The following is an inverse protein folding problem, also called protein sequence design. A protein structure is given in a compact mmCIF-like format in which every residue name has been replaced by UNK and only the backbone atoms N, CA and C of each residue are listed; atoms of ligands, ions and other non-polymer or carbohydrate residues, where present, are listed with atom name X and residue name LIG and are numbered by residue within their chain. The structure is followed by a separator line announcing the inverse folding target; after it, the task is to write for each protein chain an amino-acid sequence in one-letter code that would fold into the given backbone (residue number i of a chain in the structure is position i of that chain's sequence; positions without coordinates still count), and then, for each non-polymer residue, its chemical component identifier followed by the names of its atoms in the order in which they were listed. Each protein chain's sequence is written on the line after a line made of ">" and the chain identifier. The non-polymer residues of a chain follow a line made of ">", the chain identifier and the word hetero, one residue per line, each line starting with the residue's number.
data_IF_793209295223
#
_entry.id   IF_793209295223
#
_cell.length_a   1.000
_cell.length_b   1.000
_cell.length_c   1.000
_cell.angle_alpha   90.00
_cell.angle_beta   90.00
_cell.angle_gamma   90.00
#
_symmetry.space_group_name_H-M   'P 1'
#
loop_
_entity.id
_entity.type
_entity.pdbx_description
1 polymer ?
#
# COMPACT_ATOMS: atom_id res chain seq x y z
N UNK A 1 0.20 -12.11 15.54
CA UNK A 1 -0.30 -10.46 15.12
C UNK A 1 -1.56 -10.81 14.33
N UNK A 2 -2.49 -9.08 14.09
CA UNK A 2 -3.98 -9.37 14.61
C UNK A 2 -4.41 -8.22 13.52
N UNK A 3 -5.18 -8.71 12.45
CA UNK A 3 -5.45 -7.68 11.42
C UNK A 3 -7.30 -8.29 10.90
N UNK A 4 -8.10 -6.89 10.99
CA UNK A 4 -9.46 -7.08 11.03
C UNK A 4 -10.16 -7.84 9.53
N UNK A 5 -9.04 -7.28 8.40
CA UNK A 5 -9.23 -6.93 7.14
C UNK A 5 -8.96 -8.39 6.23
N UNK A 6 -9.27 -8.63 5.27
CA UNK A 6 -9.29 -9.86 4.83
C UNK A 6 -8.18 -9.38 3.49
N UNK A 7 -7.04 -10.12 3.13
CA UNK A 7 -5.87 -10.12 2.37
C UNK A 7 -6.90 -9.11 0.81
N UNK A 8 -6.55 -7.87 0.96
CA UNK A 8 -6.91 -7.16 -0.25
C UNK A 8 -6.14 -5.66 -0.56
N UNK A 9 -5.15 -5.47 0.93
CA UNK A 9 -4.11 -4.18 0.60
C UNK A 9 -3.18 -4.16 1.37
N UNK A 10 -1.99 -3.02 1.27
CA UNK A 10 -1.31 -3.03 1.98
C UNK A 10 -0.99 -3.25 3.18
N UNK A 11 -1.58 -2.92 4.20
CA UNK A 11 -1.76 -3.65 5.59
C UNK A 11 -1.09 -5.48 5.74
N UNK A 12 -2.09 -6.02 4.92
CA UNK A 12 -1.99 -7.57 4.67
C UNK A 12 -0.95 -7.84 4.39
N UNK A 13 -0.04 -7.02 3.15
CA UNK A 13 1.18 -7.45 2.83
C UNK A 13 2.45 -6.94 3.71
N UNK A 14 2.27 -6.13 4.87
CA UNK A 14 2.61 -6.15 5.87
C UNK A 14 2.88 -7.01 6.87
N UNK A 15 1.73 -7.39 7.36
CA UNK A 15 1.58 -8.73 8.19
C UNK A 15 2.24 -9.90 7.54
N UNK A 16 1.79 -10.28 6.29
CA UNK A 16 2.71 -10.98 5.58
C UNK A 16 3.98 -11.22 6.02
N UNK A 17 4.94 -9.80 5.08
CA UNK A 17 6.48 -9.92 5.29
C UNK A 17 6.75 -10.09 6.87
N UNK A 18 6.27 -8.95 7.75
CA UNK A 18 6.37 -9.37 8.95
C UNK A 18 6.96 -10.51 9.76
N UNK A 19 5.90 -11.36 9.21
CA UNK A 19 5.42 -12.82 9.50
C UNK A 19 6.36 -13.44 9.41
N UNK A 20 6.83 -13.31 7.82
CA UNK A 20 8.06 -14.23 6.86
C UNK A 20 9.74 -13.87 7.50
N UNK A 21 9.69 -12.80 7.89
CA UNK A 21 11.46 -12.26 8.16
C UNK A 21 10.96 -11.89 9.74
N UNK A 22 10.47 -11.93 10.81
CA UNK A 22 10.36 -11.97 12.02
C UNK A 22 11.15 -13.00 12.36
N UNK A 23 11.34 -14.52 12.22
CA UNK A 23 11.87 -15.71 12.51
C UNK A 23 12.97 -15.70 12.72
N UNK A 24 14.11 -14.91 11.72
CA UNK A 24 15.39 -14.69 11.33
C UNK A 24 15.65 -13.89 12.44
N UNK A 25 14.82 -13.00 13.57
CA UNK A 25 15.08 -12.74 14.74
C UNK A 25 14.53 -13.28 15.87
N UNK A 26 14.34 -14.64 16.14
CA UNK A 26 13.88 -15.20 17.31
C UNK A 26 12.47 -15.18 17.57
N UNK A 27 11.51 -14.22 16.75
CA UNK A 27 10.32 -13.99 16.59
C UNK A 27 9.63 -15.48 16.39
N UNK A 28 8.53 -15.77 16.88
CA UNK A 28 7.65 -16.83 16.23
C UNK A 28 6.43 -16.27 16.05
N UNK A 29 5.66 -16.03 14.82
CA UNK A 29 4.60 -14.84 14.60
C UNK A 29 3.27 -15.87 13.73
N UNK A 30 2.43 -15.96 14.47
CA UNK A 30 0.85 -16.42 13.84
C UNK A 30 0.21 -14.83 13.85
N UNK A 31 -1.04 -15.05 12.40
CA UNK A 31 -1.55 -14.20 11.57
C UNK A 31 -3.09 -14.72 12.06
N UNK A 32 -4.14 -14.08 13.19
CA UNK A 32 -5.36 -13.88 13.20
C UNK A 32 -5.94 -12.77 12.14
N UNK A 33 -6.87 -13.35 11.07
CA UNK A 33 -7.30 -12.26 10.25
C UNK A 33 -8.03 -12.33 9.33
N UNK A 34 -9.24 -11.70 8.72
CA UNK A 34 -10.36 -11.62 8.19
C UNK A 34 -9.79 -12.75 6.72
N UNK A 35 -10.36 -12.95 6.12
CA UNK A 35 -10.96 -13.89 5.18
C UNK A 35 -11.92 -13.67 4.17
N UNK A 36 -11.79 -13.63 2.91
CA UNK A 36 -12.70 -13.67 2.44
C UNK A 36 -12.99 -14.83 0.76
N UNK A 37 -13.64 -15.65 0.20
CA UNK A 37 -13.71 -16.48 -1.24
C UNK A 37 -13.11 -17.13 -0.71
N UNK A 38 -13.13 -18.46 -1.92
CA UNK A 38 -12.62 -19.60 -1.50
C UNK A 38 -11.30 -19.93 -1.55
N UNK A 39 -10.74 -21.24 -1.20
CA UNK A 39 -9.52 -21.82 -1.44
C UNK A 39 -8.99 -21.14 -2.71
N UNK A 40 -7.87 -20.48 -2.77
CA UNK A 40 -7.37 -20.02 -4.75
C UNK A 40 -7.15 -18.60 -4.33
N UNK A 41 -8.36 -17.61 -3.79
CA UNK A 41 -8.54 -16.67 -3.96
C UNK A 41 -7.76 -15.75 -3.78
N UNK A 42 -7.21 -14.84 -4.40
CA UNK A 42 -6.49 -13.63 -3.39
C UNK A 42 -6.44 -12.65 -2.12
N UNK A 43 -7.90 -13.15 -2.04
CA UNK A 43 -8.63 -12.43 -0.50
C UNK A 43 -8.72 -13.30 0.43
N UNK A 44 -8.77 -14.77 -0.12
CA UNK A 44 -8.24 -15.86 1.19
C UNK A 44 -7.14 -16.22 1.75
N UNK A 45 -7.55 -15.96 3.03
CA UNK A 45 -6.17 -15.67 4.25
C UNK A 45 -5.18 -17.16 4.00
N UNK A 46 -5.51 -18.19 3.86
CA UNK A 46 -4.82 -19.07 3.96
C UNK A 46 -4.39 -19.40 2.27
N UNK A 47 -4.42 -18.51 1.13
CA UNK A 47 -4.18 -18.72 -0.30
C UNK A 47 -2.89 -17.38 0.02
N UNK A 48 -3.19 -16.44 0.65
CA UNK A 48 -2.72 -14.95 0.71
C UNK A 48 -1.22 -15.66 1.36
N UNK A 49 -2.09 -15.99 2.62
CA UNK A 49 -0.94 -16.52 3.31
C UNK A 49 0.25 -17.75 3.50
N UNK A 50 -0.05 -18.27 2.37
CA UNK A 50 0.43 -19.49 2.35
C UNK A 50 1.91 -19.77 3.03
N UNK A 51 2.29 -20.50 3.52
CA UNK A 51 3.33 -21.53 4.19
C UNK A 51 3.66 -20.43 6.05
N UNK A 52 2.81 -19.58 6.06
CA UNK A 52 2.72 -19.06 7.46
C UNK A 52 1.58 -19.39 8.38
N UNK A 53 1.41 -19.46 9.72
CA UNK A 53 0.91 -19.77 10.72
C UNK A 53 -0.87 -18.78 10.47
N UNK A 54 -1.80 -19.23 10.35
CA UNK A 54 -2.70 -18.65 10.05
C UNK A 54 -3.97 -18.77 10.45
N UNK A 55 -4.69 -18.11 11.27
CA UNK A 55 -6.21 -18.32 12.10
C UNK A 55 -7.12 -16.78 11.33
N UNK A 56 -7.63 -17.99 10.23
CA UNK A 56 -8.89 -16.67 9.54
C UNK A 56 -10.24 -17.01 9.98
N UNK A 57 -10.82 -15.41 10.05
CA UNK A 57 -11.98 -15.30 10.49
C UNK A 57 -12.72 -15.52 8.96
N UNK A 58 -13.32 -16.39 8.56
CA UNK A 58 -14.13 -16.26 7.29
C UNK A 58 -15.61 -15.31 6.99
N UNK A 59 -15.39 -14.06 6.32
CA UNK A 59 -16.39 -13.41 6.22
C UNK A 59 -16.98 -13.66 4.97
N UNK A 60 -17.12 -14.58 4.07
CA UNK A 60 -17.60 -15.57 2.74
C UNK A 60 -19.21 -15.30 2.98
N UNK A 61 -19.79 -15.70 3.92
CA UNK A 61 -21.32 -15.97 4.51
C UNK A 61 -21.75 -14.07 4.83
N UNK A 62 -20.73 -13.47 5.19
CA UNK A 62 -21.51 -12.22 5.74
C UNK A 62 -21.34 -11.70 4.64
N UNK A 63 -20.40 -11.31 4.18
CA UNK A 63 -20.31 -10.81 2.53
C UNK A 63 -21.71 -10.63 1.64
N UNK A 64 -22.28 -11.77 1.78
CA UNK A 64 -23.35 -12.22 0.88
C UNK A 64 -24.58 -11.82 1.27
N UNK A 65 -24.96 -11.38 2.99
CA UNK A 65 -25.91 -11.58 3.52
C UNK A 65 -26.48 -9.73 3.62
N UNK A 66 -27.77 -9.97 3.36
CA UNK A 66 -28.94 -8.86 3.22
C UNK A 66 -28.41 -7.77 3.86
N UNK A 67 -27.50 -7.67 5.47
CA UNK A 67 -27.35 -6.98 6.02
C UNK A 67 -25.77 -7.26 6.65
N UNK A 68 -24.56 -7.17 5.87
CA UNK A 68 -23.17 -7.78 6.50
C UNK A 68 -22.65 -8.14 7.87
N UNK A 69 -23.17 -6.69 8.55
CA UNK A 69 -22.86 -6.12 9.95
C UNK A 69 -23.88 -7.01 11.10
N UNK A 70 -24.65 -7.64 10.44
CA UNK A 70 -25.98 -8.44 11.20
C UNK A 70 -25.40 -9.90 11.09
N UNK A 71 -24.71 -10.20 10.22
CA UNK A 71 -24.04 -11.74 9.81
C UNK A 71 -23.59 -12.39 10.98
N UNK A 72 -23.45 -13.49 11.25
CA UNK A 72 -22.52 -14.38 11.95
C UNK A 72 -21.23 -15.12 11.30
N UNK A 73 -20.05 -14.66 10.79
CA UNK A 73 -19.31 -13.81 12.27
C UNK A 73 -20.21 -12.07 11.33
N UNK A 74 -20.04 -11.54 12.08
CA UNK A 74 -20.02 -9.93 11.60
C UNK A 74 -18.98 -9.79 10.34
N UNK A 75 -19.31 -8.75 9.17
CA UNK A 75 -18.57 -8.86 8.20
C UNK A 75 -17.56 -7.34 9.15
N UNK A 76 -16.61 -6.89 8.51
CA UNK A 76 -15.44 -6.07 9.23
C UNK A 76 -16.00 -4.82 8.59
N UNK A 77 -16.04 -3.79 9.07
CA UNK A 77 -16.37 -2.30 8.96
C UNK A 77 -15.19 -1.55 8.48
N UNK A 78 -14.67 -0.79 7.54
CA UNK A 78 -13.77 -0.09 7.09
C UNK A 78 -13.19 1.22 7.64
N UNK A 79 -12.27 2.16 7.20
CA UNK A 79 -12.21 3.35 7.13
C UNK A 79 -12.45 4.16 6.42
N UNK A 80 -12.84 4.05 5.22
CA UNK A 80 -13.47 4.77 4.26
C UNK A 80 -15.02 4.26 3.65
N UNK A 81 -15.48 5.09 3.41
CA UNK A 81 -17.13 5.01 2.69
C UNK A 81 -16.87 4.93 1.57
N UNK A 82 -17.55 3.37 1.00
CA UNK A 82 -17.15 3.27 -0.75
C UNK A 82 -18.81 2.81 -1.26
N UNK A 83 -19.03 3.61 -2.15
CA UNK A 83 -19.73 3.38 -2.78
C UNK A 83 -20.28 1.54 -3.49
N UNK A 84 -21.17 1.14 -3.34
CA UNK A 84 -21.67 -0.26 -3.77
C UNK A 84 -20.50 -1.20 -3.09
N UNK A 85 -19.49 -1.30 -1.66
CA UNK A 85 -19.31 -1.87 -1.13
C UNK A 85 -19.42 -2.95 0.33
N UNK A 86 -19.57 -3.99 0.59
CA UNK A 86 -20.66 -4.74 1.46
C UNK A 86 -20.06 -3.53 2.95
N UNK A 87 -18.92 -3.45 3.19
CA UNK A 87 -18.30 -2.60 4.27
C UNK A 87 -18.85 -1.43 4.66
N UNK A 88 -19.53 -1.30 5.64
CA UNK A 88 -19.69 0.29 6.10
C UNK A 88 -18.67 0.57 6.64
N UNK A 89 -18.88 2.23 6.66
CA UNK A 89 -17.48 2.81 7.14
C UNK A 89 -17.82 2.98 9.21
N UNK A 90 -16.56 2.54 10.07
CA UNK A 90 -16.41 2.79 11.40
C UNK A 90 -16.93 3.56 11.93
N UNK A 91 -17.45 4.63 11.14
CA UNK A 91 -18.10 5.97 12.08
C UNK A 91 -19.83 5.98 11.26
N UNK A 92 -19.70 5.18 10.87
CA UNK A 92 -21.47 4.88 10.62
C UNK A 92 -21.80 3.42 11.59
N UNK A 93 -21.11 2.88 12.65
CA UNK A 93 -21.58 1.76 13.00
C UNK A 93 -21.97 1.84 14.41
N UNK A 94 -23.10 1.48 14.93
CA UNK A 94 -23.47 2.03 16.16
C UNK A 94 -22.74 0.66 17.29
N UNK A 95 -23.65 1.19 18.60
CA UNK A 95 -22.22 0.62 19.73
C UNK A 95 -23.12 -1.36 19.96
N UNK A 96 -24.24 -1.35 19.29
CA UNK A 96 -24.49 -3.14 18.91
C UNK A 96 -23.87 -3.56 18.40
N UNK A 97 -23.57 -3.30 16.96
CA UNK A 97 -22.51 -4.37 15.95
C UNK A 97 -21.31 -3.87 16.82
N UNK A 98 -21.15 -3.02 17.42
CA UNK A 98 -19.39 -2.66 17.74
C UNK A 98 -18.96 -3.57 18.84
N UNK A 99 -20.16 -3.95 20.03
CA UNK A 99 -20.23 -5.21 21.03
C UNK A 99 -19.80 -6.52 20.67
N UNK A 100 -20.63 -6.76 19.36
CA UNK A 100 -20.53 -8.01 18.37
C UNK A 100 -19.17 -8.07 17.79
N UNK A 101 -18.71 -6.70 16.86
CA UNK A 101 -16.95 -7.11 16.68
C UNK A 101 -16.37 -7.57 17.51
N UNK A 102 -16.34 -6.66 18.64
CA UNK A 102 -15.62 -7.05 19.97
C UNK A 102 -15.39 -8.28 20.35
N UNK A 103 -16.74 -8.99 20.47
CA UNK A 103 -17.21 -10.62 21.00
C UNK A 103 -16.04 -11.07 20.00
N UNK A 104 -16.56 -11.36 18.79
CA UNK A 104 -16.19 -11.99 17.67
C UNK A 104 -14.53 -12.38 18.02
N UNK A 105 -14.17 -10.87 17.61
CA UNK A 105 -12.28 -11.13 17.80
C UNK A 105 -12.11 -11.39 19.32
N UNK A 106 -12.36 -11.39 20.29
CA UNK A 106 -12.14 -11.85 21.60
C UNK A 106 -12.40 -13.57 21.30
N UNK A 107 -12.97 -14.17 20.74
CA UNK A 107 -12.91 -15.30 20.66
C UNK A 107 -12.31 -16.11 19.41
N UNK A 108 -11.92 -15.56 18.51
CA UNK A 108 -11.04 -15.46 16.96
C UNK A 108 -9.31 -15.74 17.95
N UNK A 109 -9.14 -14.65 19.09
CA UNK A 109 -7.90 -14.04 19.44
C UNK A 109 -7.64 -15.11 20.32
N UNK A 110 -8.62 -15.77 21.43
CA UNK A 110 -8.47 -16.53 21.86
C UNK A 110 -7.89 -18.07 21.09
N UNK A 111 -9.05 -18.20 19.68
CA UNK A 111 -8.43 -19.70 19.06
C UNK A 111 -6.68 -19.63 18.53
N UNK A 112 -6.36 -18.53 18.64
CA UNK A 112 -4.80 -17.77 17.87
C UNK A 112 -4.54 -17.97 18.71
N UNK A 113 -4.73 -18.14 20.39
CA UNK A 113 -3.72 -18.63 21.32
C UNK A 113 -3.20 -17.10 21.88
N UNK A 114 -3.82 -16.39 21.34
CA UNK A 114 -3.07 -14.97 22.49
C UNK A 114 -3.08 -14.57 23.99
N UNK A 115 -3.40 -15.59 24.47
CA UNK A 115 -3.72 -15.69 26.06
C UNK A 115 -1.88 -16.15 26.64
N UNK A 116 -0.93 -16.99 25.73
CA UNK A 116 -0.15 -17.36 25.49
C UNK A 116 1.57 -17.06 24.77
N UNK A 117 0.72 -15.54 24.38
CA UNK A 117 1.75 -14.76 23.55
C UNK A 117 2.73 -13.68 24.33
N UNK A 118 3.91 -13.45 24.02
CA UNK A 118 4.95 -12.61 24.88
C UNK A 118 4.19 -11.24 23.97
N UNK A 119 3.96 -10.94 23.34
CA UNK A 119 3.03 -9.70 22.99
C UNK A 119 2.16 -10.14 21.70
N UNK A 120 0.91 -8.79 21.55
CA UNK A 120 0.34 -8.47 20.99
C UNK A 120 0.38 -7.47 19.82
N UNK A 121 0.82 -7.81 18.37
CA UNK A 121 0.58 -6.69 17.27
C UNK A 121 -0.49 -6.31 16.43
N UNK A 122 -1.10 -5.51 16.81
CA UNK A 122 -2.67 -5.66 16.30
C UNK A 122 -2.60 -3.99 14.74
N UNK A 123 -2.85 -4.85 13.90
CA UNK A 123 -2.66 -3.72 12.71
C UNK A 123 -3.96 -2.99 12.45
N UNK A 124 -4.18 -1.80 12.51
CA UNK A 124 -4.98 -1.02 12.45
C UNK A 124 -5.63 -0.88 13.62
N UNK A 125 -6.16 0.43 14.20
CA UNK A 125 -7.24 0.37 15.52
C UNK A 125 -8.36 0.47 15.19
N UNK A 126 -8.73 -1.00 15.69
CA UNK A 126 -10.08 -1.61 15.29
C UNK A 126 -10.53 -2.26 16.60
N UNK A 127 -11.55 -2.83 16.19
CA UNK A 127 -12.46 -3.31 17.25
C UNK A 127 -11.33 -4.37 18.06
N UNK A 128 -10.22 -4.95 17.47
CA UNK A 128 -9.49 -6.15 17.88
C UNK A 128 -8.93 -5.75 19.07
N UNK A 129 -8.44 -3.94 19.56
CA UNK A 129 -7.39 -3.57 20.65
C UNK A 129 -8.67 -3.75 22.22
N UNK A 130 -10.10 -3.49 21.47
CA UNK A 130 -10.83 -3.71 22.93
C UNK A 130 -10.94 -5.42 23.39
N UNK A 131 -10.93 -6.26 22.20
CA UNK A 131 -11.42 -7.47 22.33
C UNK A 131 -9.43 -7.78 22.89
N UNK A 132 -8.38 -8.25 22.68
CA UNK A 132 -7.25 -8.21 23.38
C UNK A 132 -7.68 -7.53 24.71
N UNK A 133 -7.98 -5.74 24.86
CA UNK A 133 -7.25 -5.57 26.26
C UNK A 133 -8.89 -6.53 27.02
N UNK A 134 -10.00 -6.64 26.77
CA UNK A 134 -11.07 -7.24 27.88
C UNK A 134 -10.67 -8.84 27.82
N UNK A 135 -9.89 -9.86 27.30
CA UNK A 135 -9.34 -10.83 26.93
C UNK A 135 -8.17 -10.88 27.89
N UNK A 136 -7.48 -10.56 27.24
CA UNK A 136 -5.89 -10.25 27.70
C UNK A 136 -5.56 -9.33 28.21
N UNK A 137 -5.55 -8.68 29.37
CA UNK A 137 -5.22 -7.66 30.19
C UNK A 137 -4.08 -7.73 30.52
N UNK A 138 -3.41 -8.92 30.75
CA UNK A 138 -1.70 -8.83 30.77
C UNK A 138 -0.81 -9.29 29.91
N UNK A 139 -1.19 -9.20 28.45
CA UNK A 139 -0.24 -9.48 27.54
C UNK A 139 -0.08 -7.76 26.63
N UNK A 140 0.91 -7.72 26.49
CA UNK A 140 1.22 -6.16 25.76
C UNK A 140 1.26 -6.00 24.60
N UNK A 141 0.74 -4.98 23.77
CA UNK A 141 0.21 -4.57 22.89
C UNK A 141 1.12 -3.70 22.32
N UNK A 142 0.96 -3.89 20.69
CA UNK A 142 1.51 -2.77 19.74
C UNK A 142 0.33 -2.50 18.76
N UNK A 143 0.32 -1.40 18.85
CA UNK A 143 -0.53 -1.12 17.50
C UNK A 143 0.07 -0.38 16.51
N UNK A 144 -0.48 -0.80 14.93
CA UNK A 144 0.50 -0.33 13.80
C UNK A 144 -0.77 -0.09 12.96
N UNK A 145 -0.32 1.54 12.94
CA UNK A 145 -1.17 2.62 12.06
C UNK A 145 -1.03 2.30 10.56
N UNK A 146 -2.06 2.29 9.67
CA UNK A 146 -1.23 2.46 8.44
C UNK A 146 -2.34 3.69 7.63
N UNK A 147 -2.43 4.38 8.44
CA UNK A 147 -2.52 5.83 7.93
C UNK A 147 -4.43 6.26 7.70
N UNK A 148 -4.87 4.94 7.31
CA UNK A 148 -6.79 5.47 7.50
C UNK A 148 -7.23 5.85 8.42
N UNK A 149 -6.71 5.51 9.47
CA UNK A 149 -7.45 5.97 11.10
C UNK A 149 -6.87 7.49 11.12
N UNK A 150 -6.14 8.08 10.29
CA UNK A 150 -5.92 9.02 10.96
C UNK A 150 -6.67 10.06 9.88
N UNK A 151 -6.73 9.72 8.60
CA UNK A 151 -7.91 10.14 7.66
C UNK A 151 -9.66 10.38 8.04
N UNK A 152 -10.04 9.16 8.74
CA UNK A 152 -11.00 9.35 9.30
C UNK A 152 -11.17 9.91 10.38
N UNK A 153 -10.22 10.14 11.52
CA UNK A 153 -10.45 11.04 12.75
C UNK A 153 -10.04 12.70 11.51
N UNK A 154 -9.12 12.58 11.12
CA UNK A 154 -9.65 14.38 10.36
C UNK A 154 -10.92 14.51 9.17
N UNK A 155 -11.76 13.45 9.00
CA UNK A 155 -12.88 13.89 8.24
C UNK A 155 -14.00 14.29 9.40
N UNK A 156 -13.41 13.14 10.98
CA UNK A 156 -14.26 13.68 12.00
C UNK A 156 -14.14 15.05 12.32
N UNK A 157 -13.18 15.34 12.99
CA UNK A 157 -12.16 16.92 13.29
C UNK A 157 -13.13 17.68 12.41
N UNK A 158 -13.09 17.45 10.93
CA UNK A 158 -13.46 18.49 10.18
C UNK A 158 -15.40 18.72 9.78
N UNK A 159 -15.46 18.10 10.76
CA UNK A 159 -17.63 17.91 10.51
C UNK A 159 -17.59 16.68 9.99
N UNK A 160 -18.00 15.43 10.52
CA UNK A 160 -18.15 14.14 10.19
C UNK A 160 -18.87 14.15 8.70
N UNK A 161 -18.62 13.38 7.83
CA UNK A 161 -20.02 13.06 6.38
C UNK A 161 -21.19 12.89 7.03
N UNK A 162 -22.20 12.63 5.99
CA UNK A 162 -23.40 12.76 6.70
C UNK A 162 -23.65 11.37 6.37
N UNK A 163 -24.24 10.31 7.59
CA UNK A 163 -24.46 9.22 7.53
C UNK A 163 -23.57 8.55 8.63
N UNK A 164 -22.07 9.48 9.23
CA UNK A 164 -21.27 9.31 10.17
C UNK A 164 -21.73 9.57 11.43
N UNK A 165 -23.19 8.72 12.12
CA UNK A 165 -23.98 9.11 13.12
C UNK A 165 -22.81 8.85 14.22
N UNK A 166 -22.33 8.15 14.39
CA UNK A 166 -21.60 7.55 15.41
C UNK A 166 -19.88 7.72 15.78
N UNK A 167 -19.37 8.86 14.61
CA UNK A 167 -18.46 9.47 14.50
C UNK A 167 -17.50 9.35 15.55
N UNK A 168 -18.30 10.50 16.67
CA UNK A 168 -17.48 10.91 17.70
C UNK A 168 -17.22 9.70 19.05
N UNK A 169 -17.75 8.92 18.86
CA UNK A 169 -17.94 7.50 19.64
C UNK A 169 -16.60 6.96 18.97
N UNK A 170 -16.35 6.72 17.62
CA UNK A 170 -15.40 5.80 16.85
C UNK A 170 -14.62 6.68 17.42
N UNK A 171 -14.14 8.25 17.13
CA UNK A 171 -12.94 8.60 17.99
C UNK A 171 -12.71 8.80 18.93
N UNK A 172 -13.08 8.57 19.95
CA UNK A 172 -13.08 8.18 21.49
C UNK A 172 -12.11 6.71 21.47
N UNK A 173 -12.92 5.56 20.52
CA UNK A 173 -12.51 4.84 20.64
C UNK A 173 -10.82 4.69 19.81
N UNK A 174 -10.48 4.74 19.33
CA UNK A 174 -9.79 5.16 18.29
C UNK A 174 -8.08 5.52 19.21
N UNK A 175 -8.66 6.76 19.79
CA UNK A 175 -7.66 7.35 20.79
C UNK A 175 -7.40 6.33 22.15
N UNK A 176 -8.51 6.21 22.54
CA UNK A 176 -8.30 5.42 24.02
C UNK A 176 -7.47 3.43 23.37
N UNK A 177 -7.48 3.18 22.15
CA UNK A 177 -7.19 2.11 21.95
C UNK A 177 -5.74 2.23 21.48
N UNK A 178 -5.04 3.44 20.76
CA UNK A 178 -3.89 4.01 21.18
C UNK A 178 -3.10 4.55 22.33
N UNK A 179 -3.67 4.77 23.08
CA UNK A 179 -3.37 5.15 24.43
C UNK A 179 -3.03 3.76 24.87
N UNK A 180 -3.99 2.93 24.80
CA UNK A 180 -3.50 1.60 25.48
C UNK A 180 -2.15 0.86 24.80
N UNK A 181 -1.83 0.97 23.77
CA UNK A 181 -0.72 0.26 23.21
C UNK A 181 0.65 0.94 23.77
N UNK A 182 1.65 -0.20 23.94
CA UNK A 182 3.02 0.21 24.60
C UNK A 182 3.63 0.85 23.54
N UNK A 183 3.40 0.45 22.02
CA UNK A 183 4.11 1.39 21.16
C UNK A 183 3.16 1.47 20.06
N UNK A 184 3.45 2.31 19.25
CA UNK A 184 3.07 2.91 18.33
C UNK A 184 3.48 2.98 17.14
N UNK A 185 3.27 2.06 16.44
CA UNK A 185 3.99 1.99 15.04
C UNK A 185 3.61 2.98 13.82
N UNK A 186 3.98 3.70 13.27
CA UNK A 186 3.61 4.54 12.01
C UNK A 186 4.47 4.54 10.92
N UNK A 187 3.83 4.93 9.70
CA UNK A 187 4.71 4.63 8.51
C UNK A 187 5.41 5.74 7.67
N UNK A 188 5.44 7.10 7.82
CA UNK A 188 5.83 7.96 8.02
C UNK A 188 6.30 8.94 8.81
N UNK A 189 7.43 9.92 8.96
CA UNK A 189 8.12 11.12 9.51
C UNK A 189 6.64 11.93 9.62
N UNK A 190 5.84 11.93 9.00
CA UNK A 190 4.39 13.34 9.15
C UNK A 190 3.48 12.61 10.04
N UNK A 191 3.17 11.42 10.02
CA UNK A 191 2.67 10.60 10.64
C UNK A 191 3.30 10.39 12.28
N UNK A 192 4.53 10.27 12.42
CA UNK A 192 5.00 10.75 14.20
C UNK A 192 5.35 11.75 14.50
N UNK A 193 5.07 13.01 13.71
CA UNK A 193 4.17 14.37 13.96
C UNK A 193 3.07 15.01 14.02
N UNK A 194 2.11 13.99 13.78
CA UNK A 194 0.88 14.52 13.79
C UNK A 194 -0.10 13.20 14.60
N UNK A 195 0.29 12.06 14.91
CA UNK A 195 0.04 11.28 15.92
C UNK A 195 -0.30 11.60 17.38
N UNK A 196 1.11 12.42 17.90
CA UNK A 196 0.35 12.66 19.31
C UNK A 196 -0.87 13.68 19.53
N UNK A 197 -0.69 15.16 18.68
CA UNK A 197 -1.73 15.79 18.15
C UNK A 197 -3.18 15.42 18.41
N UNK A 198 -3.56 14.18 17.49
CA UNK A 198 -4.48 13.64 17.07
C UNK A 198 -5.38 11.86 18.42
N UNK A 199 -3.86 11.54 18.83
CA UNK A 199 -4.18 10.07 19.14
C UNK A 199 -4.00 10.66 20.40
N UNK A 200 -3.43 12.17 20.99
CA UNK A 200 -3.03 11.93 22.64
C UNK A 200 -1.74 11.00 23.33
N UNK A 201 -0.70 10.04 21.81
CA UNK A 201 0.27 9.38 22.38
C UNK A 201 1.56 9.95 22.97
N UNK A 202 1.95 9.73 23.94
CA UNK A 202 3.38 10.54 23.94
C UNK A 202 4.31 10.24 22.67
N UNK A 203 4.95 11.46 22.52
CA UNK A 203 6.04 11.19 21.56
C UNK A 203 7.05 9.58 21.58
N UNK A 204 7.46 9.66 22.89
CA UNK A 204 8.56 8.49 22.86
C UNK A 204 8.14 7.04 22.53
N UNK A 205 6.08 6.78 22.83
CA UNK A 205 5.88 5.81 22.39
C UNK A 205 5.73 5.85 20.82
N UNK A 206 5.91 6.45 19.90
CA UNK A 206 5.46 6.50 18.61
C UNK A 206 6.95 5.83 17.94
N UNK A 207 6.77 5.00 17.04
CA UNK A 207 8.19 4.19 16.26
C UNK A 207 8.02 4.38 15.05
N UNK A 208 8.53 5.25 14.34
CA UNK A 208 8.24 5.14 12.60
C UNK A 208 8.93 4.01 12.44
N UNK A 209 8.29 3.08 11.42
CA UNK A 209 8.11 1.75 11.20
C UNK A 209 7.43 1.97 9.10
N UNK A 210 8.49 2.02 8.23
CA UNK A 210 8.41 2.24 7.07
C UNK A 210 7.81 0.34 6.79
N UNK A 211 7.33 1.05 5.59
CA UNK A 211 6.88 -0.35 4.56
C UNK A 211 7.79 -0.76 3.82
N UNK A 212 8.29 -2.00 3.80
CA UNK A 212 9.08 -2.10 3.04
C UNK A 212 9.37 -2.83 1.56
N UNK A 213 10.13 -3.52 1.13
CA UNK A 213 10.11 -4.52 -0.35
C UNK A 213 10.99 -5.91 0.09
N UNK A 214 10.38 -6.90 -0.38
CA UNK A 214 11.07 -8.33 -0.24
C UNK A 214 12.20 -8.20 -1.25
N UNK A 215 13.64 -8.28 -0.84
CA UNK A 215 14.89 -8.22 -1.53
C UNK A 215 14.69 -9.50 -2.52
N UNK A 216 14.15 -10.79 -1.63
CA UNK A 216 14.16 -11.93 -3.00
C UNK A 216 13.54 -11.65 -4.03
N UNK A 217 12.51 -10.57 -4.13
CA UNK A 217 11.78 -10.71 -4.92
C UNK A 217 11.67 -9.53 -6.01
N UNK A 218 11.74 -8.65 -5.33
CA UNK A 218 12.15 -6.81 -5.95
C UNK A 218 13.73 -6.73 -6.11
N UNK A 219 14.91 -6.77 -6.74
CA UNK A 219 15.82 -6.77 -6.88
C UNK A 219 16.18 -5.86 -8.64
N UNK A 220 17.25 -5.86 -8.77
CA UNK A 220 17.79 -4.66 -10.30
C UNK A 220 18.04 -6.27 -10.84
N UNK A 221 16.76 -6.13 -11.88
CA UNK A 221 17.42 -7.40 -13.04
C UNK A 221 16.70 -6.58 -14.46
N UNK A 222 17.31 -5.15 -14.55
CA UNK A 222 16.66 -4.91 -15.87
C UNK A 222 16.84 -6.01 -17.04
N UNK A 223 15.73 -5.79 -17.72
CA UNK A 223 15.53 -6.21 -19.08
C UNK A 223 15.68 -5.20 -20.39
N UNK A 224 16.65 -6.22 -21.53
CA UNK A 224 17.22 -4.59 -22.09
C UNK A 224 16.25 -5.24 -23.80
N UNK A 225 16.59 -4.39 -24.71
CA UNK A 225 16.90 -5.40 -26.20
C UNK A 225 15.51 -5.96 -26.21
N UNK A 226 15.82 -6.91 -27.04
CA UNK A 226 15.17 -7.72 -27.41
C UNK A 226 13.96 -8.20 -26.13
N UNK A 227 14.35 -8.88 -24.85
CA UNK A 227 13.95 -9.44 -23.68
C UNK A 227 12.99 -7.97 -23.30
N UNK A 228 13.16 -6.78 -23.52
CA UNK A 228 11.90 -5.87 -23.03
C UNK A 228 11.15 -5.87 -23.79
N UNK A 229 11.38 -6.28 -25.41
CA UNK A 229 10.43 -6.07 -26.03
C UNK A 229 9.43 -7.39 -26.13
N UNK A 230 9.97 -8.42 -25.62
CA UNK A 230 9.37 -9.62 -25.66
C UNK A 230 8.56 -9.89 -24.37
N UNK A 231 9.11 -9.22 -23.47
CA UNK A 231 8.44 -8.77 -22.15
C UNK A 231 6.84 -8.14 -22.80
N UNK A 232 7.25 -6.73 -23.30
CA UNK A 232 5.94 -6.42 -23.66
C UNK A 232 4.95 -6.64 -24.02
N UNK A 233 5.04 -7.36 -25.12
CA UNK A 233 4.85 -7.94 -26.48
C UNK A 233 3.74 -9.09 -25.19
N UNK A 234 4.25 -9.96 -24.73
CA UNK A 234 3.49 -10.75 -23.84
C UNK A 234 2.20 -10.42 -23.21
N UNK A 235 2.27 -8.91 -22.64
CA UNK A 235 1.85 -8.52 -21.67
C UNK A 235 0.42 -7.71 -22.58
N UNK A 236 0.93 -7.30 -23.42
CA UNK A 236 -0.36 -6.10 -24.32
C UNK A 236 -0.17 -6.84 -25.54
N UNK A 237 -0.19 -8.01 -25.83
CA UNK A 237 -0.56 -8.47 -26.98
C UNK A 237 -0.58 -10.06 -26.82
N UNK A 238 0.02 -10.68 -26.19
CA UNK A 238 -0.36 -12.16 -26.38
C UNK A 238 -1.43 -12.70 -24.88
N UNK A 239 -1.13 -11.89 -23.71
CA UNK A 239 -1.78 -11.91 -22.47
C UNK A 239 -2.41 -10.64 -22.12
N UNK A 240 -2.97 -9.81 -22.56
CA UNK A 240 -3.55 -8.58 -22.63
C UNK A 240 -4.74 -8.73 -21.04
N UNK A 241 -4.37 -7.52 -20.49
CA UNK A 241 -5.01 -7.86 -18.90
C UNK A 241 -5.92 -5.86 -19.05
N UNK A 242 -5.76 -5.22 -20.07
CA UNK A 242 -5.84 -4.10 -20.13
C UNK A 242 -7.64 -3.67 -20.10
N UNK A 243 -8.18 -3.19 -19.64
CA UNK A 243 -9.58 -3.17 -19.70
C UNK A 243 -10.38 -1.44 -19.82
N UNK A 244 -11.79 -1.77 -20.05
CA UNK A 244 -12.04 -0.51 -20.81
C UNK A 244 -13.55 -0.24 -19.67
N UNK A 245 -14.41 0.69 -19.72
CA UNK A 245 -15.14 0.73 -18.70
C UNK A 245 -16.46 -0.47 -18.93
N UNK A 246 -16.39 -1.27 -19.49
CA UNK A 246 -16.72 -2.80 -19.29
C UNK A 246 -16.42 -3.59 -17.97
N UNK A 247 -15.34 -3.10 -17.42
CA UNK A 247 -14.23 -3.90 -16.42
C UNK A 247 -13.72 -5.08 -16.83
N UNK A 248 -14.03 -5.38 -18.04
CA UNK A 248 -13.78 -7.09 -18.71
C UNK A 248 -11.90 -6.94 -19.18
N UNK A 249 -11.48 -7.62 -18.32
CA UNK A 249 -9.87 -7.93 -18.30
C UNK A 249 -9.62 -8.19 -20.23
N UNK A 250 -8.71 -7.72 -20.52
CA UNK A 250 -8.35 -7.76 -22.12
C UNK A 250 -9.39 -7.16 -23.18
N UNK A 251 -10.58 -6.24 -22.52
CA UNK A 251 -11.32 -5.74 -23.63
C UNK A 251 -10.31 -4.49 -24.38
N UNK A 252 -9.18 -4.05 -23.36
CA UNK A 252 -8.17 -3.66 -24.23
C UNK A 252 -7.15 -4.06 -24.19
N UNK A 253 -6.74 -4.35 -25.83
CA UNK A 253 -5.73 -5.40 -26.23
C UNK A 253 -4.68 -4.15 -27.41
N UNK A 254 -3.58 -4.65 -28.17
CA UNK A 254 -2.60 -3.74 -29.19
C UNK A 254 -2.18 -4.69 -30.17
N UNK A 255 -1.69 -4.52 -30.80
CA UNK A 255 -1.23 -5.55 -31.66
C UNK A 255 0.14 -5.08 -31.80
N UNK A 256 0.67 -6.26 -32.71
CA UNK A 256 2.56 -5.89 -33.26
C UNK A 256 2.71 -4.73 -33.31
N UNK A 257 1.94 -3.92 -34.10
CA UNK A 257 1.84 -2.64 -34.65
C UNK A 257 2.04 -1.42 -33.25
N UNK A 258 1.70 -1.56 -32.49
CA UNK A 258 1.36 -0.66 -31.40
C UNK A 258 2.53 -0.77 -30.66
N UNK A 259 3.59 -1.97 -30.75
CA UNK A 259 5.02 -2.02 -29.79
C UNK A 259 5.91 -1.46 -30.62
N UNK A 260 6.03 -0.33 -31.68
CA UNK A 260 6.35 0.83 -31.92
C UNK A 260 7.57 1.48 -30.94
N UNK A 261 6.87 2.27 -30.00
CA UNK A 261 7.33 2.94 -29.17
C UNK A 261 8.39 2.08 -28.44
N UNK A 262 7.81 0.63 -28.20
CA UNK A 262 9.23 -0.14 -27.52
C UNK A 262 10.46 -0.36 -28.44
N UNK A 263 10.38 -0.33 -29.51
CA UNK A 263 12.03 -0.92 -30.19
C UNK A 263 12.64 0.10 -30.63
N UNK A 264 12.22 1.88 -29.92
CA UNK A 264 13.31 2.71 -30.39
C UNK A 264 14.27 2.95 -29.69
N UNK A 265 14.70 2.11 -28.58
CA UNK A 265 15.51 2.28 -27.59
C UNK A 265 15.19 3.38 -26.49
N UNK A 266 13.96 4.25 -26.66
CA UNK A 266 13.30 5.10 -25.63
C UNK A 266 13.31 4.66 -24.31
N UNK A 267 13.06 5.67 -23.33
CA UNK A 267 13.13 5.17 -21.61
C UNK A 267 11.53 4.37 -21.77
N UNK A 268 11.04 4.06 -21.16
CA UNK A 268 9.59 2.99 -20.66
C UNK A 268 9.38 3.94 -19.54
N UNK A 269 8.32 4.79 -19.10
CA UNK A 269 7.87 5.07 -18.18
C UNK A 269 6.49 4.13 -17.55
N UNK A 270 6.22 3.78 -16.46
CA UNK A 270 5.32 3.07 -15.58
C UNK A 270 4.61 3.39 -14.55
N UNK A 271 3.62 3.57 -14.50
CA UNK A 271 2.58 4.20 -13.50
C UNK A 271 2.10 2.21 -12.77
N UNK A 272 1.90 2.41 -11.55
CA UNK A 272 1.15 1.17 -10.95
C UNK A 272 0.41 1.59 -9.68
N UNK A 273 -0.64 1.12 -9.85
CA UNK A 273 -1.52 1.60 -8.76
C UNK A 273 -2.83 1.47 -9.09
N UNK A 274 -3.81 1.63 -8.07
CA UNK A 274 -5.63 1.53 -8.39
C UNK A 274 -6.04 3.03 -9.32
N UNK A 275 -7.21 2.59 -9.74
CA UNK A 275 -7.57 3.39 -10.47
C UNK A 275 -8.45 4.53 -9.77
N UNK A 276 -8.22 5.21 -9.07
CA UNK A 276 -8.89 5.92 -7.87
C UNK A 276 -8.64 7.55 -8.50
N UNK A 277 -9.62 8.41 -7.93
CA UNK A 277 -9.26 9.97 -8.39
C UNK A 277 -8.00 10.40 -7.47
N UNK A 278 -7.33 9.97 -6.12
CA UNK A 278 -6.49 10.43 -5.70
C UNK A 278 -5.01 9.90 -5.86
N UNK A 279 -4.95 9.15 -7.06
CA UNK A 279 -3.69 8.41 -8.07
C UNK A 279 -3.48 9.55 -9.12
N UNK A 280 -4.36 10.65 -9.59
CA UNK A 280 -3.96 11.62 -10.44
C UNK A 280 -4.07 11.01 -11.91
N UNK A 281 -4.30 9.91 -12.29
CA UNK A 281 -3.74 9.11 -13.97
C UNK A 281 -4.40 9.78 -14.89
N UNK A 282 -5.93 10.49 -15.01
CA UNK A 282 -5.95 11.70 -16.00
C UNK A 282 -4.90 12.33 -15.98
N UNK A 283 -4.56 13.10 -15.03
CA UNK A 283 -3.15 13.88 -14.96
C UNK A 283 -2.29 13.42 -15.70
N UNK A 284 -1.79 12.73 -15.28
CA UNK A 284 -0.11 11.87 -15.85
C UNK A 284 -0.73 11.89 -17.04
N UNK A 285 -1.56 11.42 -17.94
CA UNK A 285 -2.21 10.91 -19.11
C UNK A 285 -1.97 11.96 -19.96
N UNK A 286 -2.32 13.37 -19.81
CA UNK A 286 -2.83 14.46 -19.97
C UNK A 286 -1.14 15.12 -20.41
N UNK A 287 -0.80 15.40 -18.70
CA UNK A 287 1.14 15.60 -18.62
C UNK A 287 2.11 14.86 -20.25
N UNK A 288 1.64 13.88 -19.86
CA UNK A 288 2.10 12.76 -20.60
C UNK A 288 2.35 13.20 -22.64
N UNK A 289 0.70 13.51 -22.67
CA UNK A 289 0.64 13.69 -24.32
C UNK A 289 0.96 14.86 -24.31
N UNK A 290 1.20 16.07 -23.94
CA UNK A 290 1.70 17.18 -23.32
C UNK A 290 3.32 17.43 -24.21
N UNK A 291 3.91 16.50 -23.19
CA UNK A 291 5.45 16.63 -23.31
C UNK A 291 5.91 15.40 -24.39
N UNK A 292 5.17 14.82 -25.05
CA UNK A 292 5.75 13.81 -25.88
C UNK A 292 6.33 14.47 -26.90
N UNK A 293 5.75 15.62 -27.54
CA UNK A 293 6.71 16.18 -28.49
C UNK A 293 8.14 17.30 -28.43
N UNK A 294 8.57 16.85 -26.72
CA UNK A 294 9.69 17.51 -25.95
C UNK A 294 11.08 15.94 -25.93
N UNK A 295 10.18 15.10 -26.19
CA UNK A 295 11.08 13.82 -26.00
C UNK A 295 12.02 13.75 -26.76
N UNK A 296 13.24 12.87 -26.67
CA UNK A 296 14.06 12.82 -27.66
C UNK A 296 14.25 11.58 -28.44
N UNK A 297 13.13 10.91 -28.07
CA UNK A 297 12.75 9.44 -28.47
C UNK A 297 11.54 9.10 -27.90
N UNK A 298 10.86 8.18 -28.60
CA UNK A 298 9.21 7.92 -28.11
C UNK A 298 9.65 7.10 -26.75
N UNK A 299 8.44 7.72 -25.90
CA UNK A 299 8.65 7.23 -24.68
C UNK A 299 7.40 6.78 -24.16
N UNK A 300 7.05 5.17 -24.65
CA UNK A 300 6.07 4.85 -23.98
C UNK A 300 5.24 4.74 -22.20
N UNK A 301 4.85 4.77 -22.20
CA UNK A 301 3.59 5.15 -20.51
C UNK A 301 2.67 3.90 -20.79
N UNK A 302 3.24 3.24 -19.70
CA UNK A 302 2.84 2.05 -19.45
C UNK A 302 1.47 2.38 -17.96
N UNK A 303 0.12 1.36 -18.36
CA UNK A 303 -0.25 1.48 -16.73
C UNK A 303 -0.87 0.39 -16.56
N UNK A 304 -0.35 -0.10 -15.44
CA UNK A 304 0.17 -1.42 -14.57
C UNK A 304 -1.01 -1.28 -13.10
N UNK A 305 -2.28 -1.58 -13.01
CA UNK A 305 -3.20 -2.01 -12.26
C UNK A 305 -4.57 -1.39 -12.82
N UNK A 306 -5.63 -1.04 -11.68
CA UNK A 306 -6.78 -0.78 -11.56
C UNK A 306 -7.44 -2.46 -11.78
N UNK A 307 -7.52 -2.36 -11.02
CA UNK A 307 -8.77 -3.75 -10.76
C UNK A 307 -10.26 -4.00 -11.21
N UNK A 308 -10.04 -5.16 -12.18
CA UNK A 308 -10.79 -4.78 -13.51
C UNK A 308 -12.21 -4.52 -12.54
N UNK A 309 -12.83 -3.43 -13.24
CA UNK A 309 -14.22 -2.84 -12.69
C UNK A 309 -14.31 -1.68 -11.97
N UNK A 310 -13.14 -1.62 -11.10
CA UNK A 310 -13.02 -0.64 -10.12
C UNK A 310 -11.82 0.74 -10.55
N UNK A 311 -12.90 2.12 -10.62
CA UNK A 311 -12.17 3.16 -10.32
C UNK A 311 -13.02 4.29 -10.28
N UNK A 312 -12.33 5.13 -9.99
CA UNK A 312 -13.30 6.49 -9.39
C UNK A 312 -12.54 7.37 -10.57
N UNK A 313 -13.71 8.48 -10.65
CA UNK A 313 -13.42 9.79 -11.96
C UNK A 313 -13.47 9.46 -13.13
N UNK A 314 -12.62 9.72 -14.09
CA UNK A 314 -12.31 9.45 -15.40
C UNK A 314 -11.82 8.25 -15.49
N UNK A 315 -11.85 7.43 -16.57
CA UNK A 315 -11.68 5.61 -16.50
C UNK A 315 -9.74 6.29 -17.52
N UNK A 316 -9.33 5.73 -17.48
CA UNK A 316 -7.42 6.04 -17.87
C UNK A 316 -7.80 6.18 -19.72
N UNK A 317 -8.57 5.26 -20.29
CA UNK A 317 -8.99 4.86 -21.63
C UNK A 317 -9.38 6.04 -22.11
N UNK A 318 -10.59 6.66 -21.32
CA UNK A 318 -11.28 7.48 -22.27
C UNK A 318 -10.42 8.83 -22.00
N UNK A 319 -9.76 9.07 -21.06
CA UNK A 319 -8.38 10.40 -21.41
C UNK A 319 -7.57 10.26 -22.10
N UNK A 320 -6.95 8.40 -22.44
CA UNK A 320 -5.80 8.13 -23.76
C UNK A 320 -6.69 8.39 -25.24
N UNK A 321 -8.25 8.27 -25.48
CA UNK A 321 -9.19 8.86 -26.46
C UNK A 321 -9.05 10.18 -26.70
N UNK A 322 -9.28 11.13 -25.50
CA UNK A 322 -9.78 12.64 -25.34
C UNK A 322 -7.95 13.16 -25.80
N UNK A 323 -7.16 12.82 -25.32
CA UNK A 323 -5.60 13.02 -25.84
C UNK A 323 -5.35 12.52 -27.15
N UNK A 324 -5.58 11.59 -27.74
CA UNK A 324 -4.83 11.09 -28.91
C UNK A 324 -3.89 10.40 -28.63
N UNK A 325 -3.20 10.61 -27.72
CA UNK A 325 -1.35 9.78 -27.29
C UNK A 325 -1.58 8.42 -27.57
N UNK A 326 -1.12 8.16 -28.31
CA UNK A 326 -1.13 6.37 -28.89
C UNK A 326 0.08 5.76 -28.15
N UNK A 327 1.04 6.78 -27.16
CA UNK A 327 2.23 5.98 -26.53
C UNK A 327 1.75 5.81 -25.39
N UNK A 328 0.52 5.87 -24.83
CA UNK A 328 -0.08 5.49 -23.60
C UNK A 328 -0.95 4.03 -23.25
N UNK A 329 -0.20 2.77 -22.59
CA UNK A 329 -0.76 1.57 -22.90
C UNK A 329 -1.20 1.66 -21.49
N UNK A 330 -2.17 0.57 -21.44
CA UNK A 330 -3.51 -0.34 -20.17
C UNK A 330 -2.92 -1.59 -20.57
N UNK A 331 -1.65 -1.60 -19.67
CA UNK A 331 -1.61 -3.27 -19.23
C UNK A 331 -2.27 -3.98 -18.06
N UNK A 332 -3.27 -3.49 -17.21
CA UNK A 332 -4.36 -3.96 -16.55
C UNK A 332 -3.91 -4.37 -15.14
N UNK A 333 -4.49 -5.38 -14.61
CA UNK A 333 -3.77 -6.08 -13.25
C UNK A 333 -3.04 -6.84 -13.72
N UNK A 334 -1.85 -6.80 -12.49
CA UNK A 334 -0.62 -7.84 -12.47
C UNK A 334 -0.94 -8.32 -11.08
N UNK A 335 -0.80 -9.24 -10.86
CA UNK A 335 -0.30 -9.98 -9.12
C UNK A 335 0.71 -9.48 -8.77
N UNK A 336 1.60 -9.29 -7.39
CA UNK A 336 2.34 -8.48 -6.88
C UNK A 336 3.80 -9.76 -6.73
N UNK A 337 3.65 -11.08 -7.51
CA UNK A 337 4.25 -11.80 -8.01
C UNK A 337 5.22 -11.34 -9.20
N UNK A 338 4.35 -10.73 -10.39
CA UNK A 338 4.56 -10.32 -11.54
C UNK A 338 4.91 -9.06 -11.86
N UNK A 339 5.00 -8.00 -10.59
CA UNK A 339 5.47 -6.92 -10.25
C UNK A 339 6.96 -6.24 -11.03
N UNK A 340 7.58 -7.20 -10.17
CA UNK A 340 8.84 -7.19 -10.41
C UNK A 340 9.43 -7.05 -12.00
N UNK A 341 8.86 -7.99 -12.94
CA UNK A 341 9.13 -8.40 -14.36
C UNK A 341 8.49 -6.75 -14.97
N UNK A 342 7.99 -6.23 -14.39
CA UNK A 342 7.22 -5.34 -15.47
C UNK A 342 7.98 -3.56 -14.96
N UNK A 343 8.20 -4.25 -13.32
CA UNK A 343 9.41 -2.85 -12.97
C UNK A 343 10.84 -3.17 -13.77
N UNK A 344 11.27 -3.99 -13.75
CA UNK A 344 12.67 -4.08 -14.37
C UNK A 344 12.34 -4.47 -15.92
N UNK A 345 11.48 -4.06 -16.42
CA UNK A 345 11.69 -3.95 -17.57
C UNK A 345 10.78 -2.42 -18.32
N UNK A 346 10.86 -1.04 -17.20
CA UNK A 346 10.84 -0.31 -17.09
C UNK A 346 11.55 0.80 -16.82
N UNK A 347 12.19 1.80 -17.13
CA UNK A 347 12.94 2.69 -16.94
C UNK A 347 12.83 3.79 -15.77
N UNK A 348 11.76 4.51 -15.53
CA UNK A 348 10.99 5.18 -14.23
C UNK A 348 9.69 4.60 -14.16
N UNK A 349 9.69 4.78 -12.66
CA UNK A 349 8.25 4.64 -11.96
C UNK A 349 7.64 6.51 -12.22
N UNK A 350 6.62 6.23 -12.60
CA UNK A 350 5.77 7.62 -12.33
C UNK A 350 4.57 7.31 -11.27
N UNK A 351 4.33 8.36 -9.94
CA UNK A 351 3.26 7.96 -9.25
C UNK A 351 2.76 9.21 -9.01
N UNK A 352 1.82 9.89 -9.59
CA UNK A 352 1.19 11.26 -9.67
C UNK A 352 0.49 11.45 -7.95
N UNK A 353 0.57 9.99 -7.35
CA UNK A 353 -0.65 10.65 -6.29
C UNK A 353 -0.19 11.38 -4.95
N UNK A 354 -1.54 12.27 -4.65
CA UNK A 354 -1.59 13.62 -4.20
C UNK A 354 -2.24 13.03 -2.99
N UNK A 355 -2.28 11.76 -2.59
CA UNK A 355 -3.03 11.32 -1.11
C UNK A 355 -2.16 9.99 -0.92
N UNK A 356 -0.78 9.68 -0.54
CA UNK A 356 0.04 8.04 -0.60
C UNK A 356 0.80 8.58 1.24
N UNK A 357 -0.05 7.65 1.67
CA UNK A 357 0.60 7.53 3.25
C UNK A 357 1.77 7.40 3.46
N UNK A 358 2.28 6.18 2.39
CA UNK A 358 3.66 5.49 2.25
C UNK A 358 4.38 5.61 0.99
N UNK A 359 3.57 4.86 -0.13
CA UNK A 359 3.94 4.23 -1.59
C UNK A 359 4.84 3.40 -1.36
N UNK A 360 4.43 2.23 -1.36
CA UNK A 360 5.13 1.04 -1.23
C UNK A 360 5.84 0.66 -2.28
N UNK A 361 4.96 0.68 -3.79
CA UNK A 361 5.53 0.77 -4.31
C UNK A 361 6.84 1.92 -5.31
N UNK A 362 7.26 2.86 -5.10
CA UNK A 362 8.23 3.79 -4.88
C UNK A 362 9.64 2.93 -4.66
N UNK A 363 9.54 2.26 -3.33
CA UNK A 363 10.53 1.47 -2.88
C UNK A 363 10.42 0.26 -3.42
N UNK A 364 9.55 -0.44 -4.09
CA UNK A 364 9.77 -1.60 -5.18
C UNK A 364 11.02 -1.72 -6.40
N UNK A 365 10.05 -0.20 -6.92
CA UNK A 365 10.71 0.33 -8.06
C UNK A 365 12.12 0.39 -7.66
N UNK A 366 12.28 1.58 -6.82
CA UNK A 366 13.75 1.87 -6.30
C UNK A 366 14.48 0.74 -6.37
N UNK A 367 13.99 -0.61 -5.57
CA UNK A 367 15.10 -1.47 -5.31
C UNK A 367 15.32 -2.55 -6.60
N UNK A 368 14.08 -2.10 -7.48
CA UNK A 368 14.61 -2.81 -9.13
C UNK A 368 15.56 -1.91 -9.73
N UNK A 369 15.70 -0.56 -8.69
CA UNK A 369 17.23 0.09 -9.73
C UNK A 369 16.03 1.11 -10.68
N UNK A 370 14.91 1.55 -10.37
CA UNK A 370 14.32 2.67 -11.28
C UNK A 370 14.65 4.09 -10.44
N UNK A 371 14.71 5.06 -11.08
CA UNK A 371 14.53 6.43 -10.78
C UNK A 371 12.80 6.42 -10.42
N UNK A 372 12.39 6.81 -9.46
CA UNK A 372 11.26 7.71 -9.45
C UNK A 372 10.56 9.20 -9.70
N UNK A 373 9.23 9.47 -10.20
CA UNK A 373 8.96 10.84 -10.25
C UNK A 373 7.56 10.25 -9.42
N UNK A 374 7.37 11.39 -8.13
CA UNK A 374 6.35 11.58 -7.42
C UNK A 374 5.79 12.59 -7.11
N UNK A 375 5.09 13.17 -6.60
CA UNK A 375 4.20 14.16 -5.54
C UNK A 375 5.06 14.89 -4.10
N UNK A 376 5.37 15.85 -4.29
CA UNK A 376 6.11 16.27 -2.93
C UNK A 376 5.02 16.63 -2.12
N UNK A 377 4.55 15.75 -1.33
CA UNK A 377 3.38 15.39 -0.56
C UNK A 377 3.03 13.73 0.49
N UNK A 378 3.72 13.70 1.35
CA UNK A 378 3.08 12.89 2.43
C UNK A 378 4.30 11.82 2.05
N UNK A 379 3.99 10.90 1.97
CA UNK A 379 4.95 9.67 2.00
C UNK A 379 5.93 9.67 0.69
N UNK A 380 5.70 9.99 -0.43
CA UNK A 380 6.27 9.80 -1.49
C UNK A 380 7.42 11.32 -1.24
N UNK A 381 7.17 12.45 -0.66
CA UNK A 381 8.22 13.55 -0.23
C UNK A 381 9.07 12.57 0.76
N UNK A 382 8.89 12.23 1.49
CA UNK A 382 10.03 11.24 2.17
C UNK A 382 10.89 10.19 1.74
N UNK A 383 10.38 9.70 1.59
CA UNK A 383 11.21 8.33 0.49
C UNK A 383 11.92 8.82 -0.45
N UNK A 384 11.29 9.90 -1.35
CA UNK A 384 11.97 10.23 -3.00
C UNK A 384 12.87 11.61 -2.33
N UNK A 385 14.41 11.60 -2.50
CA UNK A 385 15.44 12.76 -2.35
C UNK A 385 15.40 13.15 -3.34
N UNK A 386 14.99 14.45 -3.54
CA UNK A 386 14.46 15.18 -5.00
C UNK A 386 16.02 15.73 -5.33
N UNK A 387 16.15 15.07 -6.94
CA UNK A 387 17.55 15.38 -7.15
C UNK A 387 18.64 14.23 -7.51
N UNK A 388 18.13 13.58 -6.67
CA UNK A 388 19.16 12.32 -6.31
C UNK A 388 18.76 10.70 -6.64
N UNK A 389 17.59 10.50 -6.01
CA UNK A 389 16.87 9.00 -5.78
C UNK A 389 15.10 9.32 -7.16
N UNK A 390 15.07 10.60 -7.61
CA UNK A 390 14.12 10.79 -8.31
C UNK A 390 13.84 12.04 -8.64
N UNK A 391 12.67 12.54 -9.04
CA UNK A 391 11.97 14.00 -8.84
C UNK A 391 10.71 14.09 -8.26
N UNK A 392 10.49 15.30 -7.37
CA UNK A 392 9.52 15.59 -7.02
C UNK A 392 8.51 16.83 -7.48
N UNK A 393 7.19 16.54 -7.68
CA UNK A 393 6.89 17.28 -8.48
C UNK A 393 5.68 17.84 -7.56
N UNK A 394 4.95 19.32 -7.67
CA UNK A 394 3.91 19.90 -6.58
C UNK A 394 2.31 19.28 -7.11
N UNK A 395 1.42 18.97 -6.19
CA UNK A 395 0.36 18.49 -6.00
C UNK A 395 -0.34 19.00 -7.14
N UNK A 396 -1.57 18.36 -8.32
CA UNK A 396 -2.31 18.49 -8.99
C UNK A 396 -1.76 19.54 -10.01
N UNK A 397 -0.12 19.32 -10.07
CA UNK A 397 0.31 20.28 -11.04
C UNK A 397 1.04 19.29 -12.69
N UNK A 398 0.32 19.70 -13.76
CA UNK A 398 0.46 18.67 -14.73
C UNK A 398 1.44 19.68 -15.43
N UNK A 399 1.77 20.79 -15.61
CA UNK A 399 2.91 21.66 -15.98
C UNK A 399 4.35 20.86 -15.79
N UNK A 400 4.15 20.63 -13.81
CA UNK A 400 5.20 20.80 -13.05
C UNK A 400 5.56 18.66 -13.89
N UNK A 401 4.58 18.10 -13.76
CA UNK A 401 4.37 16.57 -14.22
C UNK A 401 5.27 16.31 -15.35
N UNK A 402 4.76 16.98 -16.49
CA UNK A 402 5.41 17.20 -17.70
C UNK A 402 6.83 17.70 -17.78
N UNK A 403 7.30 18.91 -17.51
CA UNK A 403 8.58 18.98 -16.92
C UNK A 403 9.60 17.35 -16.51
N UNK A 404 9.14 17.27 -15.20
CA UNK A 404 9.55 16.20 -15.13
C UNK A 404 9.65 14.70 -15.75
N UNK A 405 8.48 14.44 -16.60
CA UNK A 405 8.60 13.19 -18.05
C UNK A 405 9.57 13.62 -18.61
N UNK A 406 9.63 15.07 -19.33
CA UNK A 406 11.03 15.77 -20.08
C UNK A 406 12.14 15.41 -19.82
N UNK A 407 12.65 15.89 -18.56
CA UNK A 407 13.93 15.38 -17.49
C UNK A 407 14.40 13.99 -17.66
N UNK A 408 13.26 13.55 -17.12
CA UNK A 408 13.24 11.91 -17.04
C UNK A 408 13.70 11.23 -18.59
N UNK A 409 13.19 11.54 -19.54
CA UNK A 409 13.38 10.75 -20.97
C UNK A 409 14.55 11.72 -21.62
N UNK A 410 14.80 12.74 -20.89
CA UNK A 410 16.24 13.73 -21.93
C UNK A 410 17.08 12.20 -22.04
N UNK A 411 18.09 13.05 -22.86
CA UNK A 411 19.45 12.67 -22.93
C UNK A 411 19.44 10.66 -23.37
N UNK A 412 20.88 10.58 -22.99
CA UNK A 412 21.53 9.37 -23.04
C UNK A 412 21.10 8.01 -21.96
N UNK A 413 20.55 8.95 -21.11
CA UNK A 413 19.75 8.10 -20.19
C UNK A 413 21.43 8.07 -18.62
N UNK A 414 22.23 9.04 -19.23
CA UNK A 414 23.10 8.59 -18.00
C UNK A 414 22.77 9.81 -16.56
N UNK A 415 21.63 10.66 -16.68
CA UNK A 415 21.31 10.97 -15.01
C UNK A 415 20.05 10.44 -14.79
N UNK A 416 19.03 9.36 -15.83
CA UNK A 416 18.63 8.35 -14.94
C UNK A 416 19.07 7.02 -14.20
N UNK A 417 19.98 6.73 -15.18
CA UNK A 417 21.06 5.76 -14.36
C UNK A 417 21.51 6.04 -13.01
N UNK A 418 22.32 7.27 -13.23
CA UNK A 418 22.51 8.06 -11.37
C UNK A 418 21.73 8.15 -10.85
N UNK A 419 20.39 8.49 -10.87
CA UNK A 419 19.33 8.48 -9.82
C UNK A 419 18.96 7.00 -9.48
N UNK A 420 18.88 6.82 -10.63
CA UNK A 420 18.36 4.66 -10.17
C UNK A 420 19.50 3.92 -9.38
N UNK A 421 20.99 4.30 -9.84
CA UNK A 421 21.89 3.66 -8.90
C UNK A 421 21.37 4.39 -7.49
N UNK A 422 21.43 5.90 -7.18
CA UNK A 422 21.37 6.14 -6.19
C UNK A 422 19.69 5.71 -5.37
N UNK A 423 18.75 5.38 -5.79
CA UNK A 423 17.15 4.62 -5.52
C UNK A 423 17.81 3.52 -5.39
N UNK A 424 18.29 2.81 -5.68
CA UNK A 424 18.52 1.46 -5.48
C UNK A 424 19.57 1.20 -3.99
N UNK A 425 20.62 1.86 -3.64
CA UNK A 425 21.32 2.04 -2.80
C UNK A 425 20.25 2.72 -1.77
N UNK A 426 19.66 3.62 -1.78
CA UNK A 426 18.64 4.25 -0.91
C UNK A 426 17.74 2.95 -0.66
N UNK A 427 16.89 2.26 -1.13
CA UNK A 427 15.75 1.49 -0.80
C UNK A 427 15.92 0.36 -0.11
N UNK A 428 17.43 -0.19 -0.68
CA UNK A 428 18.05 -1.51 0.39
C UNK A 428 18.73 -0.61 1.45
N UNK A 429 18.71 -0.19 1.92
CA UNK A 429 19.46 0.59 3.25
C UNK A 429 18.38 0.74 4.21
N UNK A 430 17.17 1.47 3.48
CA UNK A 430 16.38 2.09 4.69
C UNK A 430 15.06 0.91 4.68
N UNK A 431 15.03 0.57 3.45
CA UNK A 431 13.03 -0.38 3.09
C UNK A 431 13.36 -1.56 3.27
N UNK A 432 14.56 -2.53 3.31
CA UNK A 432 14.32 -4.12 3.03
C UNK A 432 13.71 -4.91 4.42
N UNK A 433 12.19 -5.53 3.89
CA UNK A 433 11.85 -6.07 5.32
C UNK A 433 12.75 -6.98 6.28
N UNK A 434 13.74 -7.85 5.75
CA UNK A 434 14.62 -7.91 6.30
C UNK A 434 15.36 -6.97 8.13
N UNK A 435 15.75 -6.43 7.11
CA UNK A 435 16.25 -5.04 7.98
C UNK A 435 15.42 -4.44 9.35
N UNK A 436 13.91 -4.18 8.08
CA UNK A 436 12.99 -3.56 9.14
C UNK A 436 12.25 -4.50 10.26
N UNK A 437 12.11 -5.93 9.93
CA UNK A 437 12.04 -7.22 10.62
C UNK A 437 12.83 -7.01 12.02
N UNK A 438 14.09 -7.27 11.88
CA UNK A 438 15.09 -7.25 12.39
C UNK A 438 15.10 -5.33 13.72
N UNK A 439 14.65 -4.56 13.35
CA UNK A 439 14.42 -3.48 14.13
C UNK A 439 13.52 -4.04 14.53
N UNK A 440 11.98 -4.29 14.33
CA UNK A 440 10.77 -4.53 15.11
C UNK A 440 11.02 -5.14 16.03
N UNK A 441 11.91 -6.25 15.75
CA UNK A 441 12.29 -7.66 16.82
C UNK A 441 12.57 -6.58 17.94
N UNK A 442 13.80 -5.80 18.15
CA UNK A 442 13.87 -4.81 19.11
C UNK A 442 13.07 -4.43 20.10
N UNK A 443 12.14 -3.90 19.25
CA UNK A 443 10.88 -3.02 20.18
C UNK A 443 10.22 -3.95 20.33
N UNK A 444 9.94 -5.43 20.39
CA UNK A 444 9.50 -6.34 20.37
C UNK A 444 10.05 -6.81 22.10
N UNK A 445 11.50 -7.24 21.71
CA UNK A 445 11.99 -7.32 22.94
C UNK A 445 12.18 -6.33 24.34
N UNK A 446 12.02 -4.76 23.86
CA UNK A 446 11.60 -4.04 24.93
C UNK A 446 10.21 -4.36 25.37
N UNK A 447 9.11 -4.68 24.80
CA UNK A 447 7.58 -4.02 24.83
C UNK A 447 7.66 -5.62 26.03
N UNK A 448 8.21 -6.57 25.56
CA UNK A 448 8.03 -7.81 26.20
C UNK A 448 8.53 -8.16 27.66
N UNK A 449 10.10 -7.56 27.35
CA UNK A 449 10.65 -7.15 28.72
C UNK A 449 10.04 -5.90 29.57
N UNK A 450 8.93 -5.25 28.76
CA UNK A 450 8.41 -3.92 29.65
C UNK A 450 9.27 -2.94 30.22
N UNK A 451 10.58 -2.74 29.25
CA UNK A 451 11.56 -1.88 28.93
C UNK A 451 10.74 -0.15 28.50
N UNK A 452 10.76 0.65 29.00
CA UNK A 452 10.53 2.16 28.55
C UNK A 452 10.95 2.52 27.42
N UNK A 453 10.49 3.48 26.43
CA UNK A 453 11.08 3.67 25.15
C UNK A 453 12.44 4.06 25.23
N UNK A 454 13.72 3.54 24.48
CA UNK A 454 14.49 4.27 24.07
C UNK A 454 14.67 5.98 23.92
N UNK A 455 15.50 6.65 23.81
CA UNK A 455 15.83 7.50 23.57
C UNK A 455 16.02 7.52 22.44
N UNK A 456 15.79 8.19 21.26
CA UNK A 456 15.75 8.27 20.07
C UNK A 456 15.82 7.03 19.37
N UNK A 457 14.53 6.30 19.78
CA UNK A 457 14.59 5.55 19.43
C UNK A 457 13.31 5.31 18.06
N UNK A 458 13.13 6.30 17.77
CA UNK A 458 11.74 6.87 16.68
C UNK A 458 11.93 6.19 15.53
N UNK A 459 12.97 5.32 15.22
CA UNK A 459 12.95 4.86 13.41
C UNK A 459 13.89 3.51 13.53
N UNK A 460 12.93 2.55 12.72
CA UNK A 460 13.62 1.19 12.43
C UNK A 460 15.20 1.36 11.50
N UNK A 461 15.23 2.09 11.27
CA UNK A 461 15.72 2.14 9.61
C UNK A 461 17.01 2.76 10.14
N UNK A 462 17.73 2.36 11.19
CA UNK A 462 18.88 2.68 11.59
C UNK A 462 19.76 1.84 12.62
N UNK A 463 19.50 0.38 11.55
CA UNK A 463 21.01 -0.46 11.84
C UNK A 463 22.30 -0.23 10.82
N UNK A 464 23.12 0.06 12.28
CA UNK A 464 24.50 0.45 11.96
C UNK A 464 25.44 -0.43 11.03
#
# INVERSE_FOLDING_TARGET
>A
MALAFFPRGGSAQVARYLARFLPRSGWEASIACGSLGPPGAESNAASFYAGLDVHALDYTRAASAPDPLTAEPPFQPSFEDRAGAPDRVFAAVDDTVYERLVATWETQLADAGAGSADLLHLHHLTPIHEAAQRAFPGVPRIGHLHGTELLMLEAIDAGAPRGWDHAQAWAERLRRWARGCERLLVLSPDAVRRVPGRLGVEPERIVLAPNGFDPGRFDRRPLTGALRLEHWRRWLVEDPRGWDESGVPGSVAYSERDLAPFEGGGPVLVYVGRYTDVKRIPLLIRAHARARERFTSRTPLVLLGGFPGEWEGEHPLAVVRETGDADVFLAGWRGHGELAAGLNAADVLVLPSVREQFGAVLVEAMACGLPVIAVDAHGPAEIVDDGQTGWLVAPDDEDAMGEALVAAAAGDGAERSRRGEAAYAAARARYSWPALAAGLARVYEDVAAGRPPREGAGTLAHGA
#
